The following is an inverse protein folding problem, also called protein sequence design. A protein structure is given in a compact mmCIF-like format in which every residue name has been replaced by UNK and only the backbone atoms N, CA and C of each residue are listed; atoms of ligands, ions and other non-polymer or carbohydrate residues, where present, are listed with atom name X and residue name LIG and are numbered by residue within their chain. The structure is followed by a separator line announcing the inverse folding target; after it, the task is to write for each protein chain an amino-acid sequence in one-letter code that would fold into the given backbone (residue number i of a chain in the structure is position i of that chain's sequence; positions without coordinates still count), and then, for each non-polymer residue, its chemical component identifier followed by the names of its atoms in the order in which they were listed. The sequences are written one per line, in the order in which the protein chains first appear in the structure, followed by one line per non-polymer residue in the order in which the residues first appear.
data_IF_587999129571
#
_entry.id   IF_587999129571
#
_cell.length_a   1.000
_cell.length_b   1.000
_cell.length_c   1.000
_cell.angle_alpha   90.00
_cell.angle_beta   90.00
_cell.angle_gamma   90.00
#
_symmetry.space_group_name_H-M   'P 1'
#
loop_
_entity.id
_entity.type
_entity.pdbx_description
1 polymer ?
#
# COMPACT_ATOMS: atom_id res chain seq x y z
N UNK A 1 -10.00 12.46 -40.84
CA UNK A 1 -8.52 11.77 -41.10
C UNK A 1 -7.69 13.55 -40.52
N UNK A 2 -6.36 12.74 -40.17
CA UNK A 2 -5.84 14.42 -39.32
C UNK A 2 -5.70 14.71 -38.26
N UNK A 3 -5.99 13.73 -37.37
CA UNK A 3 -5.87 13.76 -35.65
C UNK A 3 -4.79 13.11 -35.39
N UNK A 4 -3.33 13.20 -36.22
CA UNK A 4 -2.06 12.35 -36.23
C UNK A 4 -0.91 12.81 -36.16
N UNK A 5 -1.13 14.44 -36.17
CA UNK A 5 0.19 15.07 -35.75
C UNK A 5 0.25 15.88 -34.38
N UNK A 6 -0.32 15.59 -33.28
CA UNK A 6 0.42 15.70 -31.96
C UNK A 6 1.88 15.49 -32.02
N UNK A 7 2.31 16.64 -31.95
CA UNK A 7 4.34 17.19 -31.88
C UNK A 7 4.55 15.93 -31.01
N UNK A 8 5.21 15.04 -31.26
CA UNK A 8 5.79 13.87 -30.81
C UNK A 8 7.23 14.69 -29.52
N UNK A 9 7.50 15.44 -29.84
CA UNK A 9 8.40 16.85 -29.10
C UNK A 9 8.03 17.47 -27.41
N UNK A 10 6.38 17.34 -27.33
CA UNK A 10 5.99 17.35 -25.85
C UNK A 10 6.19 16.52 -25.02
N UNK A 11 6.92 15.52 -24.86
CA UNK A 11 7.48 14.61 -24.25
C UNK A 11 9.01 14.07 -24.17
N UNK A 12 9.95 15.12 -24.65
CA UNK A 12 10.90 14.79 -25.48
C UNK A 12 12.26 15.38 -23.76
N UNK A 13 11.59 16.10 -22.77
CA UNK A 13 11.93 16.76 -21.96
C UNK A 13 10.99 17.23 -20.47
N UNK A 14 10.24 16.31 -20.29
CA UNK A 14 10.14 16.15 -18.73
C UNK A 14 11.02 16.14 -17.71
N UNK A 15 11.62 17.44 -17.67
CA UNK A 15 12.52 17.56 -16.23
C UNK A 15 12.12 16.45 -14.77
N UNK A 16 12.81 15.44 -14.72
CA UNK A 16 12.31 14.69 -13.62
C UNK A 16 12.88 15.28 -12.47
N UNK A 17 11.76 16.23 -11.38
CA UNK A 17 11.74 16.12 -10.29
C UNK A 17 12.75 14.93 -9.19
N UNK A 18 13.74 15.05 -8.53
CA UNK A 18 14.11 14.22 -7.98
C UNK A 18 13.27 13.80 -6.77
N UNK A 19 12.59 14.97 -6.30
CA UNK A 19 12.01 14.54 -5.11
C UNK A 19 10.46 14.34 -5.61
N UNK A 20 9.91 14.50 -6.57
CA UNK A 20 8.42 13.68 -6.91
C UNK A 20 8.69 12.43 -7.16
N UNK A 21 9.92 11.50 -7.76
CA UNK A 21 10.46 10.64 -8.01
C UNK A 21 10.55 9.42 -6.92
N UNK A 22 10.80 10.19 -5.70
CA UNK A 22 11.42 10.04 -4.33
C UNK A 22 10.11 9.79 -3.64
N UNK A 23 9.14 10.78 -4.17
CA UNK A 23 7.54 10.75 -3.07
C UNK A 23 7.00 9.26 -4.02
N UNK A 24 7.03 9.04 -5.57
CA UNK A 24 6.19 8.13 -6.16
C UNK A 24 7.41 6.95 -5.77
N UNK A 25 8.28 6.57 -5.12
CA UNK A 25 9.16 5.37 -4.55
C UNK A 25 8.30 4.90 -3.48
N UNK A 26 8.70 5.95 -2.40
CA UNK A 26 7.74 5.57 -1.09
C UNK A 26 6.50 5.54 -1.15
N UNK A 27 5.22 5.82 -2.19
CA UNK A 27 4.02 5.10 -2.40
C UNK A 27 4.22 3.66 -2.79
N UNK A 28 4.76 4.21 -3.91
CA UNK A 28 5.18 2.41 -3.92
C UNK A 28 5.59 1.76 -3.21
N UNK A 29 6.22 1.80 -2.43
CA UNK A 29 6.62 0.83 -1.42
C UNK A 29 5.48 0.45 -0.04
N UNK A 30 4.87 1.25 0.25
CA UNK A 30 3.62 1.66 0.76
C UNK A 30 2.45 0.47 0.52
N UNK A 31 2.08 1.29 -1.00
CA UNK A 31 1.29 0.29 -1.56
C UNK A 31 1.57 -1.22 -1.74
N UNK A 32 2.55 -1.38 -2.02
CA UNK A 32 3.43 -3.31 -2.35
C UNK A 32 2.90 -3.86 -1.17
N UNK A 33 3.49 -3.03 0.34
CA UNK A 33 4.06 -3.69 1.77
C UNK A 33 2.10 -3.66 1.77
N UNK A 34 1.01 -2.68 1.44
CA UNK A 34 0.17 -3.29 2.20
C UNK A 34 -0.42 -4.30 1.21
N UNK A 35 -0.51 -4.54 -0.12
CA UNK A 35 -1.50 -5.67 -1.13
C UNK A 35 -0.65 -6.92 -0.60
N UNK A 36 0.69 -6.89 0.16
CA UNK A 36 0.90 -7.95 0.68
C UNK A 36 -0.09 -8.59 2.00
N UNK A 37 0.11 -7.56 2.78
CA UNK A 37 -0.74 -7.56 4.08
C UNK A 37 -2.06 -7.97 3.57
N UNK A 38 -2.63 -7.74 2.55
CA UNK A 38 -3.89 -7.72 2.23
C UNK A 38 -4.24 -9.30 1.90
N UNK A 39 -3.32 -9.63 1.06
CA UNK A 39 -2.96 -11.19 0.59
C UNK A 39 -2.56 -11.73 1.78
N UNK A 40 -1.72 -12.12 2.59
CA UNK A 40 -2.10 -12.88 3.51
C UNK A 40 -2.81 -12.75 4.72
N UNK A 41 -3.49 -11.60 4.82
CA UNK A 41 -4.65 -11.69 5.48
C UNK A 41 -6.01 -12.25 5.34
N UNK A 42 -6.36 -12.13 3.70
CA UNK A 42 -7.76 -12.67 2.86
C UNK A 42 -7.33 -14.77 2.52
N UNK A 43 -6.01 -14.38 2.67
CA UNK A 43 -5.24 -16.43 2.47
C UNK A 43 -6.13 -16.31 3.96
N UNK A 44 -5.56 -16.33 5.05
CA UNK A 44 -5.35 -17.06 6.46
C UNK A 44 -7.48 -17.28 6.76
N UNK A 45 -7.82 -15.89 6.24
CA UNK A 45 -8.71 -15.42 6.60
C UNK A 45 -9.74 -16.73 5.80
N UNK A 46 -10.06 -16.93 4.50
CA UNK A 46 -11.13 -17.32 3.68
C UNK A 46 -10.98 -18.54 2.83
N UNK A 47 -9.71 -19.04 2.97
CA UNK A 47 -9.41 -20.18 2.51
C UNK A 47 -9.29 -21.15 3.57
N UNK A 48 -9.49 -22.45 3.41
CA UNK A 48 -9.66 -23.63 4.08
C UNK A 48 -7.93 -23.97 4.19
N UNK A 49 -7.56 -24.62 5.43
CA UNK A 49 -6.53 -25.05 5.48
C UNK A 49 -6.22 -26.86 4.95
N UNK A 50 -6.94 -27.34 4.55
CA UNK A 50 -7.17 -28.46 3.77
C UNK A 50 -7.72 -28.27 2.52
N UNK A 51 -7.01 -28.35 1.67
CA UNK A 51 -7.40 -28.42 0.04
C UNK A 51 -8.39 -29.46 -0.11
N UNK A 52 -9.48 -29.39 -0.63
CA UNK A 52 -10.47 -30.33 -1.38
C UNK A 52 -9.89 -30.51 -3.05
N UNK A 53 -9.95 -29.12 -3.62
CA UNK A 53 -9.98 -28.78 -4.81
C UNK A 53 -8.88 -27.47 -4.78
N UNK A 54 -8.27 -27.24 -6.50
CA UNK A 54 -7.33 -26.03 -6.66
C UNK A 54 -8.10 -25.14 -6.95
N UNK A 55 -9.33 -25.08 -7.46
CA UNK A 55 -10.18 -23.80 -7.30
C UNK A 55 -10.40 -23.48 -6.43
N UNK A 56 -10.78 -22.15 -6.17
CA UNK A 56 -11.46 -21.29 -5.43
C UNK A 56 -12.86 -21.03 -5.82
N UNK A 57 -13.54 -22.17 -4.29
CA UNK A 57 -14.85 -22.31 -4.69
C UNK A 57 -16.00 -21.00 -4.32
N UNK A 58 -16.89 -20.60 -4.83
CA UNK A 58 -18.19 -19.56 -4.88
C UNK A 58 -17.87 -18.77 -3.26
N UNK A 59 -17.78 -19.68 -2.38
CA UNK A 59 -18.13 -19.00 -1.00
C UNK A 59 -16.54 -18.75 -0.79
N UNK A 60 -15.03 -18.79 -1.05
CA UNK A 60 -14.19 -18.39 -1.31
C UNK A 60 -14.19 -16.75 -1.54
N UNK A 61 -14.80 -17.31 -2.69
CA UNK A 61 -14.73 -15.92 -3.82
C UNK A 61 -15.40 -15.36 -3.61
N UNK A 62 -16.72 -14.89 -2.59
CA UNK A 62 -17.43 -13.96 -2.24
C UNK A 62 -16.29 -13.71 -0.58
N UNK A 63 -15.92 -14.32 -0.31
CA UNK A 63 -15.28 -14.40 1.38
C UNK A 63 -14.23 -13.39 0.78
N UNK A 64 -13.55 -13.42 -0.17
CA UNK A 64 -12.64 -12.81 -0.67
C UNK A 64 -12.54 -11.12 -0.49
N UNK A 65 -13.80 -11.00 -1.36
CA UNK A 65 -14.60 -9.78 -1.67
C UNK A 65 -14.58 -8.82 -0.60
N UNK A 66 -15.33 -9.47 0.47
CA UNK A 66 -15.73 -9.17 1.69
C UNK A 66 -14.39 -8.94 2.66
N UNK A 67 -13.33 -9.78 2.34
CA UNK A 67 -12.40 -9.51 3.48
C UNK A 67 -11.87 -8.59 3.00
N UNK A 68 -11.07 -8.24 1.73
CA UNK A 68 -10.50 -6.97 1.17
C UNK A 68 -10.94 -5.81 1.64
N UNK A 69 -13.16 -5.68 1.21
CA UNK A 69 -13.56 -4.32 1.44
C UNK A 69 -13.32 -3.80 3.29
N UNK A 70 -13.75 -4.92 4.31
CA UNK A 70 -13.27 -4.85 5.58
C UNK A 70 -11.99 -4.20 5.87
N UNK A 71 -11.05 -5.30 5.05
CA UNK A 71 -9.58 -4.71 5.36
C UNK A 71 -9.24 -3.09 5.04
N UNK A 72 -9.71 -2.79 3.84
CA UNK A 72 -9.29 -0.89 3.59
C UNK A 72 -9.92 -0.34 4.32
N UNK A 73 -11.32 -0.36 5.06
CA UNK A 73 -12.28 0.14 5.96
C UNK A 73 -11.20 0.09 6.92
N UNK A 74 -11.20 -0.97 7.92
CA UNK A 74 -10.36 -1.08 8.94
C UNK A 74 -9.03 -0.06 8.64
N UNK A 75 -7.82 -0.60 7.90
CA UNK A 75 -6.97 0.10 8.01
C UNK A 75 -7.08 1.83 7.47
N UNK A 76 -8.51 2.36 6.71
CA UNK A 76 -8.02 3.70 6.74
C UNK A 76 -8.89 4.30 8.67
N UNK A 77 -9.65 3.33 8.96
CA UNK A 77 -9.63 3.78 10.75
C UNK A 77 -8.94 3.48 11.61
N UNK A 78 -7.85 3.25 11.40
CA UNK A 78 -6.51 2.73 11.89
C UNK A 78 -5.90 4.34 11.94
N UNK A 79 -5.60 4.22 10.23
CA UNK A 79 -4.77 5.42 10.01
C UNK A 79 -5.33 6.73 10.81
N UNK A 80 -6.35 7.12 10.49
CA UNK A 80 -7.46 8.47 11.50
C UNK A 80 -7.15 8.26 12.51
N UNK A 81 -7.41 7.11 13.55
CA UNK A 81 -6.92 7.13 14.88
C UNK A 81 -5.23 7.08 14.84
N UNK A 82 -4.28 6.59 14.37
CA UNK A 82 -3.09 6.81 14.27
C UNK A 82 -2.56 8.43 14.32
N UNK A 83 -3.15 8.84 13.16
CA UNK A 83 -2.90 10.26 13.35
C UNK A 83 -3.86 11.41 14.64
N UNK A 84 -4.77 10.90 14.78
CA UNK A 84 -5.45 11.63 15.69
C UNK A 84 -4.42 11.66 17.21
N UNK A 85 -4.03 10.61 17.59
CA UNK A 85 -2.97 10.32 18.72
C UNK A 85 -1.63 9.79 18.87
N UNK A 86 -1.17 9.72 17.76
CA UNK A 86 0.27 9.36 17.64
C UNK A 86 0.82 10.92 16.66
N UNK A 87 1.48 11.45 16.87
CA UNK A 87 2.56 12.25 16.71
C UNK A 87 3.82 11.33 16.50
N UNK A 88 4.77 11.11 15.60
CA UNK A 88 5.81 10.88 15.21
C UNK A 88 6.93 11.06 16.33
N UNK A 89 6.92 12.24 17.02
CA UNK A 89 7.66 12.75 18.38
C UNK A 89 7.19 11.78 19.63
N UNK A 90 5.80 11.80 20.02
CA UNK A 90 5.53 10.95 21.10
C UNK A 90 5.91 9.09 21.42
N UNK A 91 6.22 8.95 19.98
CA UNK A 91 6.89 7.23 19.78
C UNK A 91 8.24 6.87 20.66
N UNK A 92 8.32 6.37 22.02
CA UNK A 92 9.60 5.72 22.32
C UNK A 92 10.49 5.34 21.66
N UNK A 93 10.35 4.74 20.12
CA UNK A 93 10.75 3.74 19.75
C UNK A 93 11.32 4.70 18.76
N UNK A 94 11.20 5.98 17.96
CA UNK A 94 11.31 6.91 17.46
C UNK A 94 12.18 7.93 18.12
N UNK A 95 12.64 7.80 19.30
CA UNK A 95 13.36 8.86 19.91
C UNK A 95 14.57 7.87 20.37
N UNK A 96 14.77 6.72 20.49
CA UNK A 96 15.94 5.70 20.43
C UNK A 96 16.69 5.95 18.84
N UNK A 97 15.43 5.53 17.83
CA UNK A 97 16.46 5.82 16.34
C UNK A 97 16.72 6.87 16.51
N UNK A 98 16.44 8.09 16.63
CA UNK A 98 16.49 9.16 16.39
C UNK A 98 17.91 9.73 17.35
N UNK A 99 18.16 9.23 18.39
CA UNK A 99 18.99 9.02 19.13
C UNK A 99 20.60 8.60 18.45
N UNK A 100 20.61 7.39 18.27
CA UNK A 100 21.41 6.63 17.32
C UNK A 100 21.42 6.96 15.85
N UNK A 101 20.40 7.73 15.26
CA UNK A 101 21.00 8.70 14.23
C UNK A 101 21.82 10.24 14.34
N UNK A 102 22.15 10.49 15.83
CA UNK A 102 22.88 11.61 16.35
C UNK A 102 24.42 10.89 16.58
N UNK A 103 24.27 9.77 16.96
CA UNK A 103 25.46 9.25 17.24
C UNK A 103 26.31 8.61 16.83
N UNK A 104 26.32 8.36 14.93
CA UNK A 104 26.75 8.53 13.91
C UNK A 104 27.22 9.30 13.21
#
# INVERSE_FOLDING_TARGET
MSFFLGNTSQYSYAEVDPEKVKLAEIQFSVMSATFNRVLASCEKKCLAHEYGEGEINTGEASCIDRCVAKYVKANAFVGEKMRSQLSPESMPEYQKVAQMMKSA
#
